data_IF_699389344282
#
_entry.id   IF_699389344282
#
_cell.length_a   1.000
_cell.length_b   1.000
_cell.length_c   1.000
_cell.angle_alpha   90.00
_cell.angle_beta   90.00
_cell.angle_gamma   90.00
#
_symmetry.space_group_name_H-M   'P 1'
#
loop_
_entity.id
_entity.type
_entity.pdbx_description
1 polymer ?
#
# COMPACT_ATOMS: atom_id res chain seq x y z
N UNK A 1 -26.64 -10.25 -61.21
CA UNK A 1 -25.70 -11.14 -60.63
C UNK A 1 -24.62 -11.02 -60.49
N UNK A 2 -24.28 -9.84 -59.23
CA UNK A 2 -22.74 -9.90 -58.89
C UNK A 2 -22.51 -10.71 -57.55
N UNK A 3 -21.44 -11.27 -57.16
CA UNK A 3 -20.79 -11.81 -56.34
C UNK A 3 -19.25 -11.14 -56.48
N UNK A 4 -19.30 -10.21 -55.09
CA UNK A 4 -17.93 -9.57 -54.90
C UNK A 4 -16.78 -10.69 -54.38
N UNK A 5 -15.42 -10.55 -55.80
CA UNK A 5 -14.59 -11.26 -55.20
C UNK A 5 -13.36 -11.06 -53.71
N UNK A 6 -13.18 -12.17 -53.46
CA UNK A 6 -12.27 -12.23 -52.07
C UNK A 6 -10.82 -11.50 -52.47
N UNK A 7 -10.05 -11.09 -51.75
CA UNK A 7 -8.66 -11.05 -51.90
C UNK A 7 -7.81 -11.73 -51.48
N UNK A 8 -7.24 -12.56 -52.23
CA UNK A 8 -6.22 -13.43 -51.72
C UNK A 8 -4.89 -13.25 -51.33
N UNK A 9 -4.46 -14.14 -50.02
CA UNK A 9 -3.19 -13.54 -48.70
C UNK A 9 -2.32 -14.05 -50.01
N UNK A 10 -1.23 -12.86 -49.71
CA UNK A 10 0.26 -13.28 -50.48
C UNK A 10 1.43 -13.17 -49.78
N UNK A 11 1.12 -15.37 -49.73
CA UNK A 11 2.81 -16.00 -49.68
C UNK A 11 2.59 -17.10 -49.93
N UNK A 12 4.06 -17.61 -50.83
CA UNK A 12 3.58 -18.73 -51.84
C UNK A 12 4.35 -19.78 -50.77
N UNK A 13 3.49 -20.71 -50.90
CA UNK A 13 3.65 -22.45 -50.47
C UNK A 13 5.12 -23.02 -51.21
N UNK A 14 6.24 -23.05 -50.64
CA UNK A 14 7.00 -23.91 -50.78
C UNK A 14 6.53 -25.76 -50.87
N UNK A 15 7.22 -26.09 -51.56
CA UNK A 15 7.14 -27.30 -52.10
C UNK A 15 7.46 -28.30 -51.03
N UNK A 16 6.61 -29.84 -50.88
CA UNK A 16 7.31 -30.49 -50.13
C UNK A 16 8.34 -31.82 -50.91
N UNK A 17 9.04 -32.09 -49.91
CA UNK A 17 10.30 -32.71 -50.34
C UNK A 17 9.72 -34.17 -48.99
N UNK A 18 10.02 -34.89 -49.16
CA UNK A 18 10.41 -36.51 -48.55
C UNK A 18 10.50 -36.80 -47.37
N UNK A 19 10.41 -37.31 -46.46
CA UNK A 19 10.87 -38.32 -45.70
C UNK A 19 12.55 -38.26 -44.88
N UNK A 20 12.67 -37.54 -44.17
CA UNK A 20 13.61 -37.79 -42.90
C UNK A 20 12.87 -38.42 -41.87
N UNK A 21 13.61 -39.70 -40.99
CA UNK A 21 13.17 -40.35 -39.62
C UNK A 21 13.18 -39.64 -39.06
N UNK A 22 12.21 -39.08 -37.97
CA UNK A 22 12.28 -38.68 -36.69
C UNK A 22 13.44 -39.09 -35.63
N UNK A 23 14.33 -38.45 -35.19
CA UNK A 23 15.27 -38.76 -34.27
C UNK A 23 14.24 -38.99 -33.05
N UNK A 24 14.19 -40.68 -32.06
CA UNK A 24 13.81 -40.69 -30.76
C UNK A 24 13.79 -39.68 -29.86
N UNK A 25 12.93 -39.28 -28.90
CA UNK A 25 12.88 -37.93 -27.77
C UNK A 25 13.88 -38.84 -26.79
N UNK A 26 15.15 -38.28 -26.47
CA UNK A 26 15.96 -38.61 -25.57
C UNK A 26 14.86 -37.81 -24.73
N UNK A 27 14.98 -38.23 -23.04
CA UNK A 27 14.70 -37.85 -21.91
C UNK A 27 15.40 -37.05 -21.52
N UNK A 28 14.99 -35.39 -21.57
CA UNK A 28 15.40 -34.26 -20.75
C UNK A 28 15.41 -34.37 -19.88
N UNK A 29 16.28 -34.36 -18.52
CA UNK A 29 15.71 -34.27 -17.18
C UNK A 29 15.43 -33.27 -16.84
N UNK A 30 13.89 -33.35 -16.16
CA UNK A 30 13.40 -32.61 -15.79
C UNK A 30 13.90 -31.34 -14.31
N UNK A 31 14.66 -30.27 -15.27
CA UNK A 31 15.07 -29.58 -14.18
C UNK A 31 14.27 -27.93 -13.80
N UNK A 32 13.39 -28.76 -12.86
CA UNK A 32 12.95 -27.77 -12.06
C UNK A 32 13.35 -26.90 -12.17
N UNK A 33 13.07 -24.83 -12.78
CA UNK A 33 13.87 -24.09 -11.84
C UNK A 33 13.42 -23.86 -10.74
N UNK A 34 14.40 -23.75 -9.85
CA UNK A 34 13.88 -23.26 -8.05
C UNK A 34 13.12 -22.23 -8.20
N UNK A 35 11.67 -21.95 -7.93
CA UNK A 35 10.99 -21.07 -7.49
C UNK A 35 12.22 -20.12 -6.81
N UNK A 36 12.53 -19.15 -7.17
CA UNK A 36 13.61 -18.25 -5.97
C UNK A 36 12.42 -17.43 -5.26
N UNK A 37 11.99 -18.17 -3.85
CA UNK A 37 11.74 -17.63 -2.95
C UNK A 37 12.42 -16.85 -2.53
N UNK A 38 12.00 -15.40 -2.81
CA UNK A 38 13.09 -14.26 -2.30
C UNK A 38 12.78 -14.30 -0.88
N UNK A 39 14.12 -14.90 0.13
CA UNK A 39 14.55 -15.05 1.32
C UNK A 39 13.70 -13.75 2.22
N UNK A 40 13.11 -14.33 3.12
CA UNK A 40 12.83 -12.91 4.00
C UNK A 40 14.01 -12.10 4.43
N UNK A 41 13.84 -11.31 4.45
CA UNK A 41 15.02 -10.13 5.24
C UNK A 41 15.04 -10.51 6.83
N UNK A 42 16.33 -11.03 6.58
CA UNK A 42 16.87 -11.56 8.43
C UNK A 42 16.96 -10.31 9.06
N UNK A 43 16.74 -9.91 10.38
CA UNK A 43 17.12 -8.78 11.14
C UNK A 43 18.69 -9.20 11.90
N UNK A 44 18.90 -7.88 11.84
CA UNK A 44 20.32 -7.34 12.75
C UNK A 44 19.78 -7.16 13.91
N UNK A 45 20.10 -8.03 14.91
CA UNK A 45 19.84 -8.36 16.41
C UNK A 45 19.73 -6.71 17.05
N UNK A 46 20.34 -6.01 16.93
CA UNK A 46 20.43 -4.43 17.99
C UNK A 46 19.52 -3.49 17.01
N UNK A 47 19.43 -3.57 16.07
CA UNK A 47 18.49 -3.41 14.50
C UNK A 47 16.69 -3.57 15.46
N UNK A 48 16.73 -4.73 15.78
CA UNK A 48 15.68 -5.16 15.79
C UNK A 48 15.36 -5.17 17.32
N UNK A 49 15.95 -5.12 18.26
CA UNK A 49 15.98 -4.52 19.92
C UNK A 49 15.63 -3.11 20.21
N UNK A 50 16.16 -2.45 19.35
CA UNK A 50 16.05 -0.73 18.87
C UNK A 50 14.51 -0.28 18.56
N UNK A 51 14.00 -1.07 17.26
CA UNK A 51 12.66 -0.74 16.39
C UNK A 51 11.84 -1.76 18.01
N UNK A 52 11.84 -2.82 18.45
CA UNK A 52 10.61 -2.85 19.44
C UNK A 52 10.68 -1.85 21.02
N UNK A 53 12.00 -1.36 21.30
CA UNK A 53 11.98 -0.39 22.18
C UNK A 53 11.58 1.38 22.05
N UNK A 54 11.78 1.08 20.59
CA UNK A 54 10.74 2.45 19.88
C UNK A 54 9.41 2.41 19.90
N UNK A 55 8.78 0.99 19.18
CA UNK A 55 7.46 0.72 19.34
C UNK A 55 6.40 0.64 20.86
N UNK A 56 7.56 0.46 21.74
CA UNK A 56 6.96 0.14 23.23
C UNK A 56 6.65 1.99 23.49
N UNK A 57 7.88 2.88 23.51
CA UNK A 57 7.93 3.69 23.68
C UNK A 57 6.92 4.86 23.00
N UNK A 58 6.43 4.13 22.14
CA UNK A 58 6.10 5.19 20.71
C UNK A 58 3.99 4.89 21.35
N UNK A 59 4.02 3.48 22.23
CA UNK A 59 2.64 2.84 22.70
C UNK A 59 2.37 3.57 23.66
N UNK A 60 3.53 4.21 24.55
CA UNK A 60 3.22 5.08 26.08
C UNK A 60 2.67 6.63 25.95
N UNK A 61 3.24 6.68 24.39
CA UNK A 61 2.69 8.21 23.95
C UNK A 61 1.55 8.18 22.94
N UNK A 62 1.19 7.05 22.63
CA UNK A 62 -0.07 6.99 21.97
C UNK A 62 -1.69 6.13 22.38
N UNK A 63 -2.12 6.16 21.49
CA UNK A 63 -3.54 5.07 21.67
C UNK A 63 -3.25 3.59 21.28
N UNK A 64 -1.54 3.38 20.60
CA UNK A 64 -1.62 1.95 20.32
C UNK A 64 -1.26 1.01 21.89
N UNK A 65 -1.81 -0.17 21.48
CA UNK A 65 -1.56 -1.24 22.35
C UNK A 65 -0.22 -1.45 22.17
N UNK A 66 0.98 -1.97 23.19
CA UNK A 66 2.22 -2.07 22.91
C UNK A 66 2.64 -3.40 22.04
N UNK A 67 1.60 -4.28 21.97
CA UNK A 67 1.72 -5.70 21.03
C UNK A 67 1.54 -5.03 19.75
N UNK A 68 0.47 -4.45 19.67
CA UNK A 68 0.49 -3.94 18.09
C UNK A 68 1.36 -2.41 17.51
N UNK A 69 1.68 -2.07 18.07
CA UNK A 69 2.71 -1.32 18.03
C UNK A 69 4.30 -1.85 17.60
N UNK A 70 4.69 -2.64 17.98
CA UNK A 70 5.76 -3.67 18.09
C UNK A 70 5.21 -4.47 16.53
N UNK A 71 3.68 -5.30 16.36
CA UNK A 71 3.52 -5.69 15.44
C UNK A 71 4.00 -4.46 14.03
N UNK A 72 3.32 -3.61 13.95
CA UNK A 72 3.22 -2.63 13.21
C UNK A 72 4.68 -2.25 12.38
N UNK A 73 5.47 -1.95 13.43
CA UNK A 73 7.15 -2.07 13.53
C UNK A 73 7.88 -2.97 12.49
N UNK A 74 7.09 -4.63 13.05
CA UNK A 74 7.97 -5.74 12.79
C UNK A 74 7.63 -5.82 11.07
N UNK A 75 6.22 -5.86 10.56
CA UNK A 75 5.14 -5.64 9.67
C UNK A 75 5.88 -4.61 8.12
N UNK A 76 6.01 -3.44 8.55
CA UNK A 76 6.67 -2.95 7.32
C UNK A 76 7.80 -2.47 7.25
N UNK A 77 8.86 -3.01 8.46
CA UNK A 77 10.30 -2.90 8.40
C UNK A 77 10.47 -4.66 6.92
N UNK A 78 9.94 -5.52 7.30
CA UNK A 78 9.79 -6.52 6.61
C UNK A 78 9.59 -6.04 5.43
N UNK A 79 8.25 -5.86 5.05
CA UNK A 79 7.50 -5.58 3.77
C UNK A 79 8.17 -4.46 3.34
N UNK A 80 8.97 -3.17 3.32
CA UNK A 80 9.58 -2.72 2.69
C UNK A 80 11.33 -3.10 2.49
N UNK A 81 11.57 -3.97 3.09
CA UNK A 81 12.84 -4.58 3.24
C UNK A 81 12.65 -5.30 2.12
N UNK A 82 11.88 -6.53 2.11
CA UNK A 82 11.24 -7.14 0.81
C UNK A 82 11.13 -6.50 -0.78
N UNK A 83 10.31 -6.04 -0.55
CA UNK A 83 9.92 -4.65 -2.08
C UNK A 83 11.23 -3.99 -2.43
N UNK A 84 12.94 -3.68 -0.88
CA UNK A 84 14.01 -3.33 -2.03
C UNK A 84 14.81 -4.46 -1.62
N UNK A 85 14.37 -5.63 -1.87
CA UNK A 85 15.21 -7.06 -1.89
C UNK A 85 16.41 -6.98 -1.58
N UNK A 86 16.44 -6.26 -0.26
CA UNK A 86 17.26 -5.80 0.66
C UNK A 86 17.06 -7.72 1.75
N UNK A 87 18.54 -7.92 1.98
CA UNK A 87 18.49 -9.48 2.60
C UNK A 87 18.39 -9.61 3.90
N UNK A 88 18.62 -8.05 4.46
CA UNK A 88 19.01 -7.55 5.97
C UNK A 88 18.44 -6.48 6.31
N UNK A 89 17.93 -6.40 7.64
CA UNK A 89 16.98 -4.92 8.24
C UNK A 89 18.05 -5.00 9.32
N UNK A 90 18.93 -3.83 8.75
CA UNK A 90 19.53 -2.72 9.74
C UNK A 90 19.09 -1.40 9.95
N UNK A 91 19.98 -1.18 11.15
CA UNK A 91 19.81 0.44 11.35
C UNK A 91 19.47 1.73 10.87
N UNK A 92 20.01 1.44 10.02
CA UNK A 92 19.95 3.11 8.79
C UNK A 92 19.02 3.02 8.05
N UNK A 93 18.50 1.52 7.31
CA UNK A 93 17.28 1.63 6.74
C UNK A 93 16.43 1.77 7.64
N UNK A 94 16.18 1.46 8.92
CA UNK A 94 14.92 1.77 9.90
C UNK A 94 14.73 2.80 10.58
N UNK A 95 16.05 3.98 10.71
CA UNK A 95 16.01 5.26 10.62
C UNK A 95 15.75 5.60 9.28
N UNK A 96 15.72 5.48 8.01
CA UNK A 96 15.17 6.48 6.94
C UNK A 96 13.87 5.64 6.63
N UNK A 97 13.60 4.53 7.17
CA UNK A 97 12.05 4.19 6.97
C UNK A 97 10.89 4.93 7.98
N UNK A 98 11.76 4.96 9.22
CA UNK A 98 10.84 5.75 10.13
C UNK A 98 10.23 7.49 9.87
N UNK A 99 11.68 8.11 9.33
CA UNK A 99 11.65 9.25 8.42
C UNK A 99 10.35 9.58 7.66
N UNK A 100 10.30 8.40 6.32
CA UNK A 100 9.36 8.00 5.34
C UNK A 100 8.25 8.04 5.83
N UNK A 101 8.06 7.15 7.12
CA UNK A 101 6.21 6.65 7.64
C UNK A 101 5.78 7.98 8.12
N UNK A 102 6.64 8.64 9.16
CA UNK A 102 6.36 10.19 9.90
C UNK A 102 6.26 9.99 11.16
N UNK A 103 5.01 11.49 11.32
CA UNK A 103 4.54 11.09 12.26
C UNK A 103 3.37 9.93 12.94
N UNK A 104 3.26 9.57 14.08
CA UNK A 104 2.95 8.50 14.86
C UNK A 104 2.77 7.38 14.18
N UNK A 105 3.44 6.88 13.63
CA UNK A 105 3.86 5.67 13.33
C UNK A 105 4.83 4.79 14.53
N UNK A 106 4.66 3.99 14.83
CA UNK A 106 5.64 3.53 15.55
C UNK A 106 7.13 3.22 15.36
N UNK A 107 7.51 3.06 14.62
CA UNK A 107 9.17 3.11 14.02
C UNK A 107 9.85 4.68 13.84
N UNK A 108 8.76 5.88 14.00
CA UNK A 108 9.48 7.48 13.40
C UNK A 108 9.37 7.70 15.00
N UNK A 109 10.93 8.37 14.53
CA UNK A 109 11.53 9.46 16.26
C UNK A 109 10.82 10.30 16.71
N UNK A 110 9.48 10.67 15.51
CA UNK A 110 8.79 12.15 15.58
C UNK A 110 7.58 11.36 16.65
N UNK A 111 7.09 10.23 16.76
CA UNK A 111 6.13 10.18 17.21
C UNK A 111 6.31 9.88 18.85
N UNK A 112 5.09 11.02 19.62
CA UNK A 112 5.17 10.83 21.40
C UNK A 112 5.69 12.13 21.57
N UNK A 113 6.35 13.30 20.62
CA UNK A 113 7.04 14.08 20.68
C UNK A 113 6.14 15.82 21.23
N UNK A 114 4.93 15.86 20.17
CA UNK A 114 3.94 16.45 20.82
C UNK A 114 2.86 15.69 21.66
N UNK A 115 1.99 15.97 22.60
CA UNK A 115 1.21 15.18 23.55
C UNK A 115 -0.20 16.06 22.97
N UNK A 116 -0.93 15.39 22.47
CA UNK A 116 -2.45 16.61 21.94
C UNK A 116 -3.43 15.62 23.12
N UNK A 117 -4.34 16.83 23.60
CA UNK A 117 -5.79 16.72 23.72
C UNK A 117 -7.12 16.77 22.46
N UNK A 118 -7.72 15.84 22.17
CA UNK A 118 -9.07 15.89 21.69
C UNK A 118 -10.07 15.76 22.74
N UNK A 119 -10.62 16.87 21.92
CA UNK A 119 -12.25 17.28 22.94
C UNK A 119 -13.32 15.88 22.18
N UNK A 120 -14.16 15.65 23.36
CA UNK A 120 -15.22 14.79 23.17
C UNK A 120 -15.48 14.24 21.95
N UNK A 121 -16.00 15.69 21.30
CA UNK A 121 -16.83 15.72 19.84
C UNK A 121 -15.76 15.83 18.87
N UNK A 122 -14.35 15.49 18.73
CA UNK A 122 -13.46 14.96 18.08
C UNK A 122 -13.09 13.54 18.29
N UNK A 123 -13.07 13.18 19.41
CA UNK A 123 -13.44 11.78 19.80
C UNK A 123 -14.45 11.01 19.11
N UNK A 124 -15.47 11.45 19.54
CA UNK A 124 -16.86 10.79 18.66
C UNK A 124 -16.80 10.78 17.37
N UNK A 125 -16.15 11.98 16.34
CA UNK A 125 -16.20 12.00 15.30
C UNK A 125 -15.26 10.64 14.50
N UNK A 126 -14.05 11.00 15.45
CA UNK A 126 -13.00 9.56 15.22
C UNK A 126 -13.57 8.53 15.04
N UNK A 127 -14.31 8.13 16.06
CA UNK A 127 -14.82 7.07 16.88
C UNK A 127 -15.89 6.42 15.23
N UNK A 128 -16.50 7.86 14.74
CA UNK A 128 -16.94 6.97 12.90
C UNK A 128 -15.75 6.12 11.89
N UNK A 129 -14.79 6.22 12.01
CA UNK A 129 -13.47 6.01 11.14
C UNK A 129 -13.35 4.86 11.72
N UNK A 130 -13.47 3.59 10.56
CA UNK A 130 -13.12 2.78 10.37
C UNK A 130 -11.96 1.98 11.42
N UNK A 131 -12.38 1.10 12.52
CA UNK A 131 -10.84 0.94 13.34
C UNK A 131 -9.77 0.52 12.96
N UNK A 132 -10.06 -0.07 11.82
CA UNK A 132 -8.18 -0.17 11.01
C UNK A 132 -7.18 0.87 10.52
N UNK A 133 -7.94 2.30 10.29
CA UNK A 133 -7.79 3.15 9.82
C UNK A 133 -7.93 4.42 11.37
N UNK A 134 -7.85 3.71 12.31
CA UNK A 134 -8.59 4.61 13.00
C UNK A 134 -7.12 6.18 14.04
N UNK A 135 -6.24 5.12 14.14
CA UNK A 135 -5.51 5.46 14.93
C UNK A 135 -4.29 6.72 13.54
N UNK A 136 -4.70 6.02 11.96
CA UNK A 136 -3.89 6.65 11.20
C UNK A 136 -4.69 8.09 11.02
N UNK A 137 -5.67 8.18 10.52
CA UNK A 137 -6.52 9.37 10.78
C UNK A 137 -6.15 10.35 11.95
N UNK A 138 -6.39 10.11 13.06
CA UNK A 138 -5.67 10.51 14.58
C UNK A 138 -4.11 11.39 13.85
N UNK A 139 -3.10 10.23 13.59
CA UNK A 139 -1.94 10.98 13.54
C UNK A 139 -1.77 12.13 12.32
N UNK A 140 -2.83 11.84 11.30
CA UNK A 140 -2.68 12.45 10.08
C UNK A 140 -3.81 14.27 10.62
N UNK A 141 -4.25 14.04 11.50
CA UNK A 141 -5.10 15.04 12.00
C UNK A 141 -4.01 16.25 12.95
N UNK A 142 -3.61 15.32 13.85
CA UNK A 142 -2.42 15.67 14.56
C UNK A 142 -1.28 16.49 14.29
N UNK A 143 -0.95 15.75 12.77
CA UNK A 143 0.35 16.36 12.35
C UNK A 143 0.17 17.29 11.21
N UNK A 144 -1.23 17.66 10.99
CA UNK A 144 -2.02 18.91 10.27
C UNK A 144 -1.61 19.94 11.11
N UNK A 145 -2.49 19.77 12.20
CA UNK A 145 -2.33 20.50 14.05
C UNK A 145 -1.04 21.13 13.71
N UNK A 146 0.03 20.43 13.99
CA UNK A 146 1.24 20.89 13.51
C UNK A 146 1.33 21.74 12.89
N UNK A 147 1.57 21.46 11.26
CA UNK A 147 2.48 22.12 10.36
C UNK A 147 1.46 23.22 9.89
N UNK A 148 0.17 23.21 10.42
CA UNK A 148 -0.55 24.61 9.97
C UNK A 148 -0.57 25.63 11.75
N UNK A 149 -0.05 24.88 12.53
CA UNK A 149 -0.12 25.87 13.54
C UNK A 149 -1.23 26.00 14.48
N UNK A 150 -2.31 24.84 14.65
CA UNK A 150 -3.66 25.15 15.52
C UNK A 150 -3.45 24.55 16.47
N UNK A 151 -2.77 24.50 17.34
CA UNK A 151 -2.28 24.38 18.54
C UNK A 151 -2.23 22.74 18.80
N UNK A 152 -2.51 22.48 20.18
CA UNK A 152 -2.73 20.75 20.56
C UNK A 152 -3.91 20.41 20.99
N UNK A 153 -4.76 21.01 21.12
CA UNK A 153 -6.44 20.49 21.80
C UNK A 153 -6.77 20.14 19.88
N UNK A 154 -7.21 19.19 19.95
CA UNK A 154 -7.76 18.25 18.73
C UNK A 154 -9.26 19.07 18.81
N UNK A 155 -9.79 19.58 17.53
CA UNK A 155 -11.56 19.88 17.65
C UNK A 155 -11.87 19.41 16.35
N UNK A 156 -13.63 18.75 16.58
CA UNK A 156 -14.00 18.73 15.23
C UNK A 156 -13.08 19.78 13.85
N UNK A 157 -13.46 21.23 14.07
CA UNK A 157 -12.84 21.52 13.29
C UNK A 157 -11.68 21.80 12.54
N UNK A 158 -10.73 21.37 13.61
CA UNK A 158 -8.93 20.62 13.14
C UNK A 158 -9.27 19.55 12.40
N UNK A 159 -10.18 18.69 12.71
CA UNK A 159 -10.18 17.48 11.57
C UNK A 159 -10.95 17.66 10.22
N UNK A 160 -11.93 19.07 10.57
CA UNK A 160 -12.20 19.12 8.85
C UNK A 160 -11.11 20.06 8.34
N UNK A 161 -10.34 20.85 8.73
CA UNK A 161 -8.94 21.20 7.57
C UNK A 161 -8.63 19.94 7.15
N UNK A 162 -8.07 19.04 7.82
CA UNK A 162 -7.24 17.83 7.38
C UNK A 162 -8.11 17.10 6.64
N UNK A 163 -9.91 17.01 6.28
CA UNK A 163 -10.72 16.20 5.76
C UNK A 163 -10.80 17.03 4.42
N UNK A 164 -10.70 18.67 4.17
CA UNK A 164 -10.70 19.50 3.27
C UNK A 164 -9.81 19.22 2.39
N UNK A 165 -8.19 19.03 2.78
CA UNK A 165 -6.96 18.84 2.49
C UNK A 165 -7.06 17.60 1.46
N UNK A 166 -7.74 16.33 2.51
CA UNK A 166 -7.85 15.14 1.19
C UNK A 166 -9.13 15.23 0.54
N UNK A 167 -9.93 15.84 0.28
CA UNK A 167 -10.84 15.85 -0.78
C UNK A 167 -10.57 17.03 -1.68
N UNK A 168 -9.46 18.04 -1.47
CA UNK A 168 -8.90 18.68 -2.88
C UNK A 168 -8.13 17.79 -3.35
N UNK A 169 -7.21 16.78 -3.07
CA UNK A 169 -6.60 15.82 -3.43
C UNK A 169 -7.21 14.42 -4.67
N UNK A 170 -8.53 14.21 -3.61
CA UNK A 170 -9.07 13.26 -4.06
C UNK A 170 -10.29 13.38 -5.08
N UNK A 171 -10.44 15.07 -5.37
CA UNK A 171 -11.24 15.19 -6.58
C UNK A 171 -9.92 15.43 -7.54
N UNK A 172 -9.20 16.29 -7.09
CA UNK A 172 -7.99 16.12 -8.46
C UNK A 172 -7.30 14.33 -9.15
N UNK A 173 -7.44 13.86 -8.41
CA UNK A 173 -7.17 12.25 -8.63
C UNK A 173 -8.20 11.74 -9.66
N UNK A 174 -9.59 11.82 -9.26
CA UNK A 174 -10.78 11.13 -9.97
C UNK A 174 -10.76 12.12 -11.22
N UNK A 175 -10.52 13.14 -11.36
CA UNK A 175 -10.39 13.93 -12.03
C UNK A 175 -9.70 13.60 -13.63
N UNK A 176 -8.27 13.15 -13.22
CA UNK A 176 -7.15 12.59 -14.11
C UNK A 176 -8.10 12.16 -14.99
N UNK A 177 -8.35 10.62 -14.60
CA UNK A 177 -8.85 9.44 -15.37
C UNK A 177 -7.16 8.42 -15.64
N UNK A 178 -6.58 8.75 -14.82
CA UNK A 178 -5.24 8.05 -15.90
C UNK A 178 -5.05 6.86 -15.89
N UNK A 179 -4.31 6.32 -16.59
CA UNK A 179 -5.00 4.73 -16.37
C UNK A 179 -5.49 3.60 -15.74
N UNK A 180 -7.09 4.13 -15.56
CA UNK A 180 -7.92 3.60 -14.59
C UNK A 180 -8.23 1.76 -15.07
N UNK A 181 -8.00 1.00 -13.87
CA UNK A 181 -8.35 -0.33 -14.28
C UNK A 181 -9.83 -0.71 -14.24
N UNK A 182 -9.99 -1.90 -15.07
CA UNK A 182 -11.06 -2.38 -14.76
C UNK A 182 -11.46 -2.98 -13.34
N UNK A 183 -12.78 -2.85 -13.10
CA UNK A 183 -13.31 -3.43 -11.61
C UNK A 183 -13.90 -4.36 -12.09
N UNK A 184 -13.87 -5.63 -10.79
CA UNK A 184 -14.96 -6.23 -10.65
C UNK A 184 -16.73 -5.67 -9.90
N UNK A 185 -17.40 -6.12 -9.82
CA UNK A 185 -19.04 -5.38 -9.65
C UNK A 185 -19.18 -5.42 -8.20
N UNK A 186 -18.40 -6.61 -7.24
CA UNK A 186 -18.49 -7.09 -5.96
C UNK A 186 -16.96 -5.57 -5.38
N UNK A 187 -15.92 -5.69 -6.00
CA UNK A 187 -15.06 -4.95 -5.40
C UNK A 187 -15.11 -3.42 -5.68
N UNK A 188 -16.23 -3.07 -6.89
CA UNK A 188 -16.58 -1.69 -7.41
C UNK A 188 -17.57 -1.84 -5.98
N UNK A 189 -18.73 -2.27 -5.78
CA UNK A 189 -19.71 -2.04 -4.53
C UNK A 189 -19.16 -1.38 -3.32
N UNK A 190 -17.57 -2.49 -2.99
CA UNK A 190 -17.00 -2.00 -1.83
C UNK A 190 -16.57 -0.68 -1.53
N UNK A 191 -16.10 -0.35 -2.56
CA UNK A 191 -15.12 1.15 -3.18
C UNK A 191 -16.21 1.79 -2.74
N UNK A 192 -17.09 1.69 -3.53
CA UNK A 192 -18.35 2.92 -3.46
C UNK A 192 -18.93 3.68 -2.12
N UNK A 193 -18.84 2.66 -1.23
CA UNK A 193 -18.63 3.61 0.38
C UNK A 193 -17.58 3.92 1.30
N UNK A 194 -16.13 3.76 0.03
CA UNK A 194 -15.71 4.57 0.98
C UNK A 194 -16.08 6.45 0.60
N UNK A 195 -15.63 7.09 1.56
CA UNK A 195 -16.10 8.55 1.95
C UNK A 195 -15.29 9.23 0.39
N UNK A 196 -15.90 10.43 0.08
CA UNK A 196 -15.88 10.83 -1.10
C UNK A 196 -14.63 11.74 -1.41
N UNK A 197 -13.95 12.50 0.14
CA UNK A 197 -13.19 13.23 0.49
C UNK A 197 -11.70 12.26 0.66
N UNK A 198 -11.54 11.18 0.72
CA UNK A 198 -10.54 10.40 0.53
C UNK A 198 -10.65 9.37 -0.76
N UNK A 199 -11.66 9.08 -1.57
CA UNK A 199 -11.81 7.92 -2.14
C UNK A 199 -10.88 8.19 -3.47
N UNK A 200 -10.40 9.29 -4.05
CA UNK A 200 -9.66 9.36 -4.94
C UNK A 200 -7.89 8.77 -4.45
N UNK A 201 -7.37 9.07 -3.27
CA UNK A 201 -6.33 8.58 -2.92
C UNK A 201 -6.33 6.72 -2.43
N UNK A 202 -7.29 6.67 -2.01
CA UNK A 202 -8.07 4.75 -1.93
C UNK A 202 -7.62 4.27 -3.17
N UNK A 203 -8.35 4.99 -4.46
CA UNK A 203 -8.23 4.65 -5.92
C UNK A 203 -6.90 4.02 -6.27
N UNK A 204 -6.10 5.11 -6.21
CA UNK A 204 -5.20 4.94 -6.40
C UNK A 204 -4.26 4.17 -5.80
N UNK A 205 -3.79 4.14 -4.77
CA UNK A 205 -3.31 3.59 -4.01
C UNK A 205 -3.90 1.22 -4.19
N UNK A 206 -5.35 1.30 -4.35
CA UNK A 206 -5.95 -0.06 -4.82
C UNK A 206 -5.29 -0.38 -6.14
N UNK A 207 -5.49 0.50 -6.82
CA UNK A 207 -4.78 0.34 -8.42
C UNK A 207 -3.68 0.09 -8.45
N UNK A 208 -2.73 1.46 -8.26
CA UNK A 208 -1.40 0.91 -7.53
C UNK A 208 -0.91 -0.34 -7.28
N UNK A 209 -1.33 -0.87 -6.27
CA UNK A 209 -1.07 -2.52 -5.57
C UNK A 209 -1.85 -3.23 -6.69
N UNK A 210 -2.63 -3.05 -7.48
CA UNK A 210 -2.81 -3.89 -8.53
C UNK A 210 -1.59 -4.13 -9.54
N UNK A 211 -1.86 -2.85 -10.48
CA UNK A 211 -0.53 -2.87 -10.97
C UNK A 211 0.78 -3.43 -10.20
N UNK A 212 1.35 -3.53 -9.10
CA UNK A 212 2.27 -3.98 -8.95
C UNK A 212 2.17 -5.13 -8.13
N UNK A 213 1.32 -6.08 -8.20
CA UNK A 213 0.90 -7.41 -8.07
C UNK A 213 0.95 -7.96 -9.78
N UNK A 214 0.75 -7.51 -10.86
CA UNK A 214 0.59 -7.68 -12.10
C UNK A 214 -0.74 -8.44 -12.85
N UNK A 215 -1.92 -7.50 -11.89
CA UNK A 215 -3.37 -8.09 -11.89
C UNK A 215 -3.83 -6.66 -13.02
N UNK A 216 -4.60 -7.62 -13.64
CA UNK A 216 -5.08 -6.20 -14.75
C UNK A 216 -6.80 -5.91 -14.02
N UNK A 217 -7.22 -6.61 -13.46
CA UNK A 217 -8.91 -6.36 -12.93
C UNK A 217 -8.63 -6.04 -11.66
N UNK A 218 -9.48 -5.30 -10.73
CA UNK A 218 -9.32 -5.31 -9.51
C UNK A 218 -10.59 -5.71 -9.21
N UNK A 219 -10.34 -6.56 -7.97
CA UNK A 219 -10.84 -7.90 -7.23
C UNK A 219 -10.87 -7.53 -5.66
N UNK A 220 -12.40 -8.32 -5.45
CA UNK A 220 -12.25 -8.12 -3.65
C UNK A 220 -10.50 -8.61 -2.99
N UNK A 221 -10.08 -9.29 -3.52
CA UNK A 221 -9.13 -9.96 -3.04
C UNK A 221 -7.24 -8.91 -3.16
N UNK A 222 -7.71 -8.03 -4.18
CA UNK A 222 -6.74 -6.76 -4.22
C UNK A 222 -7.38 -5.83 -3.10
N UNK A 223 -8.52 -5.90 -3.20
CA UNK A 223 -8.93 -4.50 -2.18
C UNK A 223 -8.51 -5.40 -0.65
N UNK A 224 -9.11 -6.40 -0.53
CA UNK A 224 -8.75 -7.33 0.82
C UNK A 224 -7.01 -7.29 1.31
N UNK A 225 -6.12 -7.59 0.17
CA UNK A 225 -4.87 -7.94 0.54
C UNK A 225 -4.18 -6.11 0.59
N UNK A 226 -4.97 -5.28 0.19
CA UNK A 226 -4.43 -3.45 0.37
C UNK A 226 -4.60 -2.69 1.78
N UNK A 227 -6.27 -3.33 2.05
CA UNK A 227 -6.44 -3.08 3.72
C UNK A 227 -6.18 -3.83 4.59
N UNK A 228 -5.51 -5.46 4.56
CA UNK A 228 -5.10 -6.18 5.54
C UNK A 228 -3.59 -5.35 5.58
N UNK A 229 -3.13 -5.35 4.54
CA UNK A 229 -1.83 -4.60 4.89
C UNK A 229 -1.60 -2.94 5.45
N UNK A 230 -1.94 -1.99 4.71
CA UNK A 230 -2.49 -0.84 5.67
C UNK A 230 -2.94 -1.09 7.20
N UNK A 231 -3.49 -2.00 7.47
CA UNK A 231 -4.38 -2.20 9.06
C UNK A 231 -2.63 -2.83 9.27
N UNK A 232 -2.15 -3.86 8.79
CA UNK A 232 -0.58 -4.66 9.90
C UNK A 232 0.37 -3.47 9.50
N UNK A 233 0.75 -2.96 8.56
CA UNK A 233 1.65 -2.25 8.97
C UNK A 233 1.61 -1.11 9.13
N UNK A 234 0.54 -0.35 9.40
CA UNK A 234 0.16 1.67 9.02
C UNK A 234 0.91 1.97 8.08
N UNK A 235 1.38 1.36 7.10
CA UNK A 235 1.66 2.37 5.45
C UNK A 235 1.16 2.91 4.61
N UNK A 236 -0.09 3.82 4.73
CA UNK A 236 -0.93 4.65 3.88
C UNK A 236 -0.01 4.85 2.41
N UNK A 237 1.45 4.81 2.45
CA UNK A 237 2.44 5.65 1.34
C UNK A 237 2.61 4.43 0.98
N UNK A 238 2.18 3.44 0.41
CA UNK A 238 2.82 2.46 0.01
C UNK A 238 3.53 2.42 -1.18
N UNK A 239 2.72 3.66 -2.14
CA UNK A 239 3.26 3.85 -3.80
C UNK A 239 4.67 4.85 -3.41
N UNK A 240 5.22 4.68 -5.14
CA UNK A 240 5.84 5.40 -5.55
C UNK A 240 4.80 7.11 -5.53
N UNK A 241 3.76 6.91 -5.11
CA UNK A 241 2.75 8.12 -5.15
C UNK A 241 2.70 8.67 -3.91
N UNK A 242 3.32 8.37 -2.94
CA UNK A 242 3.52 9.27 -1.59
C UNK A 242 3.46 11.08 -1.97
N UNK A 243 2.57 11.84 -1.48
CA UNK A 243 2.27 13.09 -2.07
C UNK A 243 4.07 13.61 -1.42
N UNK A 244 4.43 14.17 -2.13
CA UNK A 244 5.76 15.20 -1.50
C UNK A 244 5.26 16.59 -1.58
#
# INVERSE_FOLDING_TARGET
MSVPEVPRCPFPGLDAQPDRPIPAADEAPGGSCPVRHSAQPQWDVEAHVEAMRRAQRSAETSHLETARAEEMAVKVAEQRAAQKGLGEIRSEFLTSLGKKLGYGHPLSDRTGLPQFTWTEAAEARLAEVPAFCRDLTRWRVEWTAIKQGLGTTITPEIMEVKYQMWGEVSHAIQQRREHELPWTDSARSRFDKVPDFVKGQVLEAVEGNARQMGVAVVDDEVVNTVISRWSSTGDFHEGLYGFR
#
